data_IF_818269874303
#
_entry.id   IF_818269874303
#
_cell.length_a   1.000
_cell.length_b   1.000
_cell.length_c   1.000
_cell.angle_alpha   90.00
_cell.angle_beta   90.00
_cell.angle_gamma   90.00
#
_symmetry.space_group_name_H-M   'P 1'
#
loop_
_entity.id
_entity.type
_entity.pdbx_description
1 polymer ?
#
# COMPACT_ATOMS: atom_id res chain seq x y z
N UNK A 1 11.74 -8.14 38.24
CA UNK A 1 11.96 -6.63 38.85
C UNK A 1 10.96 -5.82 37.98
N UNK A 2 10.62 -4.44 38.40
CA UNK A 2 9.29 -3.68 37.65
C UNK A 2 10.71 -2.63 37.20
N UNK A 3 10.72 -2.42 35.37
CA UNK A 3 11.61 -1.98 34.68
C UNK A 3 10.74 -0.51 34.44
N UNK A 4 11.29 1.11 35.43
CA UNK A 4 10.68 1.98 34.91
C UNK A 4 11.47 2.81 34.03
N UNK A 5 10.27 3.12 32.81
CA UNK A 5 10.74 3.95 31.89
C UNK A 5 9.89 5.41 32.12
N UNK A 6 10.13 6.37 31.18
CA UNK A 6 9.90 7.20 31.31
C UNK A 6 8.48 6.97 29.96
N UNK A 7 9.10 6.33 28.87
CA UNK A 7 8.11 5.82 27.59
C UNK A 7 8.40 4.83 27.25
N UNK A 8 7.07 4.01 26.80
CA UNK A 8 7.22 2.70 26.18
C UNK A 8 6.83 2.83 25.04
N UNK A 9 7.48 2.51 23.68
CA UNK A 9 7.03 2.35 22.72
C UNK A 9 6.40 0.78 22.40
N UNK A 10 5.14 1.00 22.19
CA UNK A 10 4.88 -0.88 21.76
C UNK A 10 4.89 -1.57 20.17
N UNK A 11 5.67 -2.15 19.73
CA UNK A 11 5.90 -2.29 18.49
C UNK A 11 7.42 -1.89 18.03
N UNK A 12 8.19 -2.68 17.52
CA UNK A 12 9.16 -2.65 16.85
C UNK A 12 9.59 -2.60 15.31
N UNK A 13 8.37 -2.08 14.43
CA UNK A 13 9.04 -1.44 13.79
C UNK A 13 9.02 -0.43 12.90
N UNK A 14 9.17 0.45 11.45
CA UNK A 14 9.19 1.70 11.54
C UNK A 14 8.68 2.88 12.57
N UNK A 15 7.85 3.01 12.46
CA UNK A 15 6.83 3.80 13.22
C UNK A 15 7.55 4.00 14.69
N UNK A 16 7.92 2.69 15.07
CA UNK A 16 7.96 2.94 16.40
C UNK A 16 9.59 3.13 16.70
N UNK A 17 10.83 2.22 16.14
CA UNK A 17 11.95 3.20 15.83
C UNK A 17 12.25 4.67 15.71
N UNK A 18 11.52 5.37 14.37
CA UNK A 18 11.60 6.52 14.20
C UNK A 18 10.92 7.80 15.53
N UNK A 19 9.52 7.04 15.86
CA UNK A 19 9.79 7.41 16.94
C UNK A 19 10.63 7.30 18.62
N UNK A 20 10.85 6.79 18.43
CA UNK A 20 11.95 6.61 19.74
C UNK A 20 13.49 7.35 19.91
N UNK A 21 13.70 7.42 18.51
CA UNK A 21 15.11 8.20 18.07
C UNK A 21 14.32 9.46 18.37
N UNK A 22 13.87 9.97 17.70
CA UNK A 22 13.17 11.68 17.85
C UNK A 22 12.92 11.67 19.22
N UNK A 23 12.29 10.91 19.89
CA UNK A 23 11.89 11.30 21.47
C UNK A 23 13.43 11.46 21.86
N UNK A 24 14.10 10.80 22.21
CA UNK A 24 15.48 10.91 22.63
C UNK A 24 16.47 12.03 21.86
N UNK A 25 16.45 11.77 21.18
CA UNK A 25 17.41 13.29 20.17
C UNK A 25 16.70 13.98 20.57
N UNK A 26 15.06 14.53 20.73
CA UNK A 26 14.81 16.08 21.61
C UNK A 26 15.43 15.99 22.83
N UNK A 27 15.07 15.14 24.12
CA UNK A 27 15.01 14.87 25.26
C UNK A 27 16.17 14.17 25.45
N UNK A 28 17.40 14.10 25.49
CA UNK A 28 18.35 13.09 25.95
C UNK A 28 18.30 12.51 27.37
N UNK A 29 17.55 12.92 27.99
CA UNK A 29 17.07 12.64 29.55
C UNK A 29 16.20 11.57 29.60
N UNK A 30 15.16 11.64 28.81
CA UNK A 30 14.11 10.46 28.63
C UNK A 30 14.83 8.99 28.80
N UNK A 31 14.42 8.50 29.82
CA UNK A 31 14.66 7.01 29.40
C UNK A 31 13.86 6.17 28.47
N UNK A 32 13.84 5.98 27.44
CA UNK A 32 12.85 5.13 26.62
C UNK A 32 13.16 3.47 25.85
N UNK A 33 11.93 2.77 25.95
CA UNK A 33 12.27 1.33 25.66
C UNK A 33 11.48 0.93 24.62
N UNK A 34 11.67 0.28 23.52
CA UNK A 34 10.95 -0.14 22.13
C UNK A 34 10.58 -1.67 22.76
N UNK A 35 9.23 -2.15 22.90
CA UNK A 35 8.90 -3.89 23.00
C UNK A 35 8.59 -4.34 21.72
N UNK A 36 9.13 -5.44 21.71
CA UNK A 36 8.89 -6.64 20.20
C UNK A 36 7.96 -7.32 20.77
N UNK A 37 7.07 -8.15 20.12
CA UNK A 37 6.16 -9.27 20.15
C UNK A 37 7.37 -10.61 19.45
N UNK A 38 7.87 -10.23 18.79
CA UNK A 38 8.99 -11.11 17.38
C UNK A 38 10.00 -11.06 17.98
N UNK A 39 10.84 -12.35 17.52
CA UNK A 39 12.22 -12.48 17.52
C UNK A 39 13.32 -11.21 17.24
N UNK A 40 12.90 -10.83 15.78
CA UNK A 40 13.97 -9.68 15.40
C UNK A 40 12.62 -8.69 15.37
N UNK A 41 13.35 -7.47 14.53
CA UNK A 41 12.69 -5.80 14.99
C UNK A 41 12.64 -5.46 13.36
N UNK A 42 11.71 -4.23 12.51
CA UNK A 42 11.83 -3.68 11.53
C UNK A 42 11.66 -5.22 10.58
N UNK A 43 11.04 -5.93 10.47
CA UNK A 43 10.54 -6.98 9.84
C UNK A 43 9.97 -6.64 8.16
N UNK A 44 8.73 -5.64 8.66
CA UNK A 44 8.21 -4.86 7.33
C UNK A 44 8.94 -4.26 6.98
N UNK A 45 9.72 -3.43 7.21
CA UNK A 45 11.08 -2.42 6.30
C UNK A 45 12.08 -3.73 5.16
N UNK A 46 12.33 -4.98 6.26
CA UNK A 46 13.21 -5.39 5.38
C UNK A 46 12.59 -6.50 4.18
N UNK A 47 10.63 -6.54 4.21
CA UNK A 47 10.43 -7.26 2.78
C UNK A 47 10.14 -5.82 1.66
N UNK A 48 9.87 -4.99 2.19
CA UNK A 48 9.17 -3.41 1.73
C UNK A 48 9.82 -3.16 0.75
N UNK A 49 8.69 -2.78 0.12
CA UNK A 49 9.72 -2.63 -1.93
C UNK A 49 10.56 -3.53 -2.32
N UNK A 50 10.12 -4.86 -2.12
CA UNK A 50 10.96 -5.83 -2.73
C UNK A 50 12.51 -6.11 -2.33
N UNK A 51 12.26 -5.95 -1.05
CA UNK A 51 13.89 -5.83 -0.41
C UNK A 51 14.35 -4.70 -0.39
N UNK A 52 13.82 -3.90 -0.69
CA UNK A 52 15.00 -2.46 -1.25
C UNK A 52 14.11 -1.49 -0.15
N UNK A 53 13.34 -1.40 0.67
CA UNK A 53 12.70 -0.38 1.01
C UNK A 53 12.01 0.93 0.26
N UNK A 54 10.76 1.33 0.07
CA UNK A 54 10.14 2.21 -0.50
C UNK A 54 10.16 2.95 0.64
N UNK A 55 11.07 4.18 1.12
CA UNK A 55 10.78 4.91 2.41
C UNK A 55 10.03 5.91 2.23
N UNK A 56 9.81 6.81 1.12
CA UNK A 56 8.39 7.86 1.19
C UNK A 56 8.60 7.93 -0.65
N UNK A 57 7.73 9.04 -0.93
CA UNK A 57 7.40 9.28 -2.35
C UNK A 57 7.75 10.66 -2.78
N UNK A 58 8.14 11.45 -4.11
CA UNK A 58 8.69 12.85 -4.16
C UNK A 58 7.45 13.72 -4.38
N UNK A 59 6.45 13.74 -3.36
CA UNK A 59 5.64 14.54 -3.23
C UNK A 59 5.48 15.21 -2.23
N UNK A 60 6.19 16.26 -2.36
CA UNK A 60 6.49 17.46 -1.02
C UNK A 60 5.96 18.81 -0.78
N UNK A 61 4.47 18.64 -1.89
CA UNK A 61 3.19 19.43 -1.22
C UNK A 61 2.63 18.70 0.06
N UNK A 62 1.98 19.35 1.49
CA UNK A 62 1.24 17.94 2.04
C UNK A 62 -0.03 18.00 1.71
N UNK A 63 -0.89 19.49 0.71
CA UNK A 63 -2.07 19.32 0.47
C UNK A 63 -1.68 18.18 -1.01
N UNK A 64 -0.94 17.63 -1.26
CA UNK A 64 -1.13 16.57 -2.47
C UNK A 64 -0.84 15.31 -2.04
N UNK A 65 0.06 15.31 -0.92
CA UNK A 65 1.08 14.17 -0.65
C UNK A 65 -0.54 13.74 0.17
N UNK A 66 -1.16 13.79 0.92
CA UNK A 66 -2.66 13.35 1.66
C UNK A 66 -3.68 12.63 0.30
N UNK A 67 -3.99 13.41 -0.89
CA UNK A 67 -4.15 12.87 -2.07
C UNK A 67 -4.28 11.58 -1.78
N UNK A 68 -3.00 10.90 -1.91
CA UNK A 68 -2.77 9.52 -1.75
C UNK A 68 -2.91 8.93 -0.64
N UNK A 69 -4.29 9.11 0.05
CA UNK A 69 -4.47 8.58 1.39
C UNK A 69 -6.58 8.48 1.29
N UNK A 70 -6.74 7.19 0.78
CA UNK A 70 -8.39 7.12 0.64
C UNK A 70 -8.58 7.09 2.18
N UNK A 71 -8.00 6.96 3.03
CA UNK A 71 -8.36 6.83 5.04
C UNK A 71 -7.08 7.56 5.35
N UNK A 72 -7.80 9.24 6.41
CA UNK A 72 -6.87 10.10 6.78
C UNK A 72 -6.25 11.16 5.67
N UNK A 73 -7.04 11.01 4.91
CA UNK A 73 -6.48 12.52 4.09
C UNK A 73 -6.93 13.70 5.10
N UNK A 74 -7.63 14.18 4.95
CA UNK A 74 -8.20 14.85 6.48
C UNK A 74 -7.43 15.27 7.23
N UNK A 75 -7.24 14.21 8.35
CA UNK A 75 -6.30 13.94 9.61
C UNK A 75 -5.11 14.32 9.41
N UNK A 76 -4.66 13.87 8.37
CA UNK A 76 -2.66 13.84 8.02
C UNK A 76 -1.95 14.61 7.65
N UNK A 77 -3.27 15.95 7.16
CA UNK A 77 -2.85 17.50 6.55
C UNK A 77 -2.17 18.31 7.60
N UNK A 78 -2.52 18.16 9.11
CA UNK A 78 -1.60 18.78 10.18
C UNK A 78 -0.40 18.42 10.17
N UNK A 79 -0.42 17.19 10.44
CA UNK A 79 0.90 16.29 10.97
C UNK A 79 1.72 16.40 9.06
N UNK A 80 1.39 16.24 7.87
CA UNK A 80 2.10 16.64 7.29
C UNK A 80 2.87 18.31 6.49
N UNK A 81 2.10 18.85 7.06
CA UNK A 81 2.86 20.66 7.44
C UNK A 81 3.85 20.72 8.54
N UNK A 82 3.97 19.26 9.18
CA UNK A 82 4.74 19.61 10.42
C UNK A 82 6.30 19.07 9.69
N UNK A 83 5.77 17.84 9.28
CA UNK A 83 6.68 16.26 8.81
C UNK A 83 6.27 15.86 8.16
N UNK A 84 6.80 15.99 6.59
CA UNK A 84 6.55 15.68 5.24
C UNK A 84 7.34 14.73 4.49
N UNK A 85 7.30 14.38 3.41
CA UNK A 85 8.38 13.69 2.26
C UNK A 85 9.79 14.44 2.64
N UNK A 86 9.71 15.69 2.55
CA UNK A 86 11.32 16.57 2.03
C UNK A 86 11.69 16.11 3.95
N UNK A 87 11.31 16.46 5.00
CA UNK A 87 11.38 15.81 6.18
C UNK A 87 12.36 15.00 6.11
N UNK A 88 11.54 13.64 5.65
CA UNK A 88 11.93 12.46 6.03
C UNK A 88 13.47 12.23 4.93
N UNK A 89 13.37 13.25 3.54
CA UNK A 89 15.24 12.45 3.00
C UNK A 89 15.98 13.48 4.24
N UNK A 90 15.81 14.82 4.51
CA UNK A 90 16.81 14.89 5.43
C UNK A 90 16.94 14.39 6.51
N UNK A 91 16.25 14.08 7.19
CA UNK A 91 16.08 12.73 8.81
C UNK A 91 17.09 11.47 8.00
N UNK A 92 17.01 11.43 7.02
CA UNK A 92 17.66 9.93 6.49
C UNK A 92 19.08 10.05 6.03
N UNK A 93 19.28 11.46 5.45
CA UNK A 93 20.77 12.16 4.90
C UNK A 93 21.29 12.37 5.97
N UNK A 94 21.03 13.25 7.35
CA UNK A 94 21.59 13.46 8.80
C UNK A 94 21.98 12.18 9.31
N UNK A 95 21.08 11.02 9.08
CA UNK A 95 21.77 9.93 9.44
C UNK A 95 22.37 8.87 8.47
N UNK A 96 23.01 9.53 7.77
CA UNK A 96 24.21 9.42 6.51
C UNK A 96 23.09 7.87 5.80
N UNK A 97 22.05 7.85 5.20
CA UNK A 97 21.53 7.18 4.25
C UNK A 97 21.13 8.30 3.39
N UNK A 98 21.89 7.88 1.96
CA UNK A 98 21.42 8.85 0.98
C UNK A 98 19.69 8.21 0.48
N UNK A 99 19.07 8.96 -0.44
CA UNK A 99 17.88 8.55 -1.04
C UNK A 99 17.90 8.71 -2.67
N UNK A 100 17.62 7.95 -3.25
CA UNK A 100 16.74 8.07 -4.89
C UNK A 100 15.65 8.35 -5.39
N UNK A 101 15.26 9.26 -6.16
CA UNK A 101 14.02 9.12 -6.11
C UNK A 101 13.97 8.30 -8.03
N UNK A 102 12.94 7.54 -7.96
CA UNK A 102 12.78 6.64 -9.08
C UNK A 102 11.62 7.34 -10.44
N UNK A 103 11.77 7.10 -11.50
CA UNK A 103 10.70 7.67 -12.03
C UNK A 103 8.72 7.71 -12.16
N UNK A 104 8.82 7.29 -11.19
CA UNK A 104 7.66 7.51 -10.61
C UNK A 104 7.19 7.47 -9.41
N UNK A 105 8.10 8.40 -9.04
CA UNK A 105 8.28 9.51 -7.54
C UNK A 105 8.87 8.36 -6.33
N UNK A 106 8.49 7.47 -6.75
CA UNK A 106 9.00 5.94 -5.42
C UNK A 106 10.73 6.53 -4.94
N UNK A 107 10.58 6.76 -3.42
CA UNK A 107 11.80 6.92 -3.26
C UNK A 107 12.77 5.54 -2.27
N UNK A 108 13.94 5.66 -3.14
CA UNK A 108 14.57 3.97 -2.47
C UNK A 108 16.11 4.68 -1.98
N UNK A 109 16.37 3.48 -0.90
CA UNK A 109 18.07 3.97 -0.40
C UNK A 109 18.88 3.64 -2.00
N UNK A 110 19.94 4.80 -2.29
CA UNK A 110 20.59 4.37 -3.06
C UNK A 110 21.17 3.16 -3.38
N UNK A 111 21.49 2.45 -2.08
CA UNK A 111 22.11 1.13 -1.70
C UNK A 111 21.32 -0.26 -2.96
N UNK A 112 20.02 0.03 -2.68
CA UNK A 112 18.95 -0.16 -3.32
C UNK A 112 18.77 -2.01 -2.26
N UNK A 113 18.81 -1.42 -0.93
CA UNK A 113 19.02 -2.33 0.47
C UNK A 113 18.40 -1.77 1.50
N UNK A 114 17.25 -2.84 1.50
CA UNK A 114 16.52 -2.08 2.75
C UNK A 114 16.96 -2.50 4.35
N UNK A 115 18.11 -3.35 3.88
CA UNK A 115 19.15 -3.35 5.54
C UNK A 115 19.69 -1.97 5.51
N UNK A 116 20.40 -1.18 4.35
CA UNK A 116 20.37 0.28 5.16
C UNK A 116 19.25 1.11 5.81
N UNK A 117 18.29 0.66 5.66
CA UNK A 117 17.66 1.64 6.37
C UNK A 117 17.35 1.00 7.92
N UNK A 118 17.49 -0.66 7.53
CA UNK A 118 17.59 -1.36 8.95
C UNK A 118 18.53 -0.76 9.70
N UNK A 119 19.69 -0.67 9.32
CA UNK A 119 21.46 -0.45 10.00
C UNK A 119 21.03 0.88 10.62
N UNK A 120 20.37 1.99 9.68
CA UNK A 120 20.26 3.05 10.06
C UNK A 120 19.71 3.23 11.38
N UNK A 121 18.32 2.82 11.51
CA UNK A 121 17.82 2.50 13.00
C UNK A 121 18.09 1.72 14.17
N UNK A 122 18.72 0.96 13.58
CA UNK A 122 20.12 0.27 14.31
C UNK A 122 20.83 0.71 15.26
N UNK A 123 21.54 1.59 14.66
CA UNK A 123 22.58 2.44 14.86
C UNK A 123 22.16 3.37 15.69
N UNK A 124 20.96 4.21 14.71
CA UNK A 124 20.57 5.36 15.96
C UNK A 124 19.95 4.76 17.51
N UNK A 125 19.01 3.85 17.83
CA UNK A 125 18.60 3.50 18.97
C UNK A 125 19.76 2.70 19.84
N UNK A 126 21.10 2.76 18.91
CA UNK A 126 22.37 2.48 19.78
C UNK A 126 23.12 3.39 20.38
N UNK A 127 23.42 4.29 19.42
CA UNK A 127 23.85 5.18 19.94
C UNK A 127 23.33 6.52 20.88
N UNK A 128 21.91 6.06 20.77
CA UNK A 128 21.33 7.44 21.76
C UNK A 128 20.54 5.93 23.11
N UNK A 129 20.85 4.84 23.43
CA UNK A 129 21.21 4.20 24.36
C UNK A 129 19.60 3.93 24.52
N UNK A 130 19.16 4.02 23.86
CA UNK A 130 17.36 3.07 23.88
C UNK A 130 17.46 1.65 23.90
N UNK A 131 16.69 1.15 24.87
CA UNK A 131 16.67 -0.31 25.13
C UNK A 131 15.56 -1.08 24.00
N UNK A 132 15.71 -1.73 23.66
CA UNK A 132 15.20 -2.94 22.72
C UNK A 132 14.48 -4.22 23.11
N UNK A 133 13.43 -4.53 23.52
CA UNK A 133 13.65 -5.80 24.19
C UNK A 133 12.21 -6.92 22.59
N UNK A 134 12.86 -7.66 22.41
CA UNK A 134 12.31 -8.57 21.76
C UNK A 134 11.58 -9.84 22.67
N UNK A 135 11.09 -10.32 21.60
CA UNK A 135 9.68 -11.44 22.38
C UNK A 135 9.03 -11.17 23.69
N UNK A 136 8.72 -9.77 23.81
CA UNK A 136 8.30 -8.93 24.66
C UNK A 136 7.02 -8.90 24.10
N UNK A 137 5.96 -9.22 24.09
CA UNK A 137 4.34 -9.17 23.67
C UNK A 137 3.79 -8.68 24.19
N UNK A 138 3.13 -7.50 24.28
CA UNK A 138 2.34 -6.99 25.57
C UNK A 138 0.81 -8.01 25.22
N UNK A 139 0.50 -7.85 26.48
CA UNK A 139 -1.12 -8.32 27.08
C UNK A 139 -1.72 -7.67 27.88
N UNK A 140 -1.51 -6.79 28.81
CA UNK A 140 -2.08 -6.11 28.92
C UNK A 140 -1.36 -4.58 29.46
N UNK A 141 -2.79 -3.67 29.47
CA UNK A 141 -2.54 -2.17 29.82
C UNK A 141 -3.03 -2.02 31.13
N UNK A 142 -2.55 -1.14 32.19
CA UNK A 142 -3.72 -0.69 33.41
C UNK A 142 -2.82 0.83 33.66
N UNK A 143 -3.95 1.39 33.47
CA UNK A 143 -3.59 2.54 34.16
C UNK A 143 -3.85 2.86 35.75
N UNK A 144 -2.76 3.23 35.89
CA UNK A 144 -2.47 3.41 37.80
C UNK A 144 -2.74 4.82 38.35
N UNK A 145 -3.22 5.54 39.14
CA UNK A 145 -3.13 7.54 39.51
C UNK A 145 -2.47 7.79 38.92
N UNK A 146 -0.95 7.42 38.85
CA UNK A 146 0.58 8.43 38.03
C UNK A 146 1.14 8.12 37.33
N UNK A 147 0.75 6.48 36.82
CA UNK A 147 1.87 5.71 35.75
C UNK A 147 1.05 4.84 34.83
N UNK A 148 1.33 3.82 34.03
CA UNK A 148 0.95 2.62 33.33
C UNK A 148 2.21 1.53 34.02
N UNK A 149 1.04 0.51 33.74
CA UNK A 149 1.68 -1.14 33.54
C UNK A 149 1.49 -1.62 32.53
N UNK A 150 2.36 -2.08 31.84
CA UNK A 150 2.80 -2.52 30.72
C UNK A 150 3.45 -4.27 30.74
N UNK A 151 2.01 -5.22 30.23
CA UNK A 151 2.49 -6.51 30.65
C UNK A 151 3.01 -7.15 30.06
N UNK A 152 3.84 -8.17 29.44
CA UNK A 152 4.04 -8.67 28.46
C UNK A 152 4.61 -10.02 28.97
N UNK A 153 4.67 -10.69 28.19
CA UNK A 153 4.60 -12.49 28.15
C UNK A 153 5.97 -12.76 28.67
N UNK A 154 7.02 -11.86 28.95
CA UNK A 154 8.36 -12.02 29.64
C UNK A 154 8.14 -11.28 31.63
N UNK A 155 7.74 -9.99 31.43
CA UNK A 155 7.71 -9.41 32.59
C UNK A 155 7.00 -7.98 32.56
N UNK A 156 6.51 -7.67 33.60
CA UNK A 156 6.32 -6.47 33.97
C UNK A 156 6.74 -5.03 33.93
N UNK A 157 6.31 -3.56 33.17
CA UNK A 157 7.07 -2.53 33.00
C UNK A 157 6.25 -1.44 33.30
N UNK A 158 7.14 -0.09 33.79
CA UNK A 158 5.98 0.81 34.40
C UNK A 158 6.64 2.02 33.72
N UNK A 159 5.74 2.88 32.93
CA UNK A 159 5.69 4.30 32.26
C UNK A 159 4.81 5.48 32.74
N UNK A 160 5.37 6.40 32.24
CA UNK A 160 4.52 7.67 32.39
C UNK A 160 3.51 7.68 31.16
N UNK A 161 4.31 7.33 29.78
CA UNK A 161 3.41 7.83 28.68
C UNK A 161 3.53 6.18 27.43
N UNK A 162 2.54 5.98 26.91
CA UNK A 162 2.71 4.75 25.71
C UNK A 162 2.85 5.32 24.59
N UNK A 163 3.36 4.66 23.49
CA UNK A 163 3.14 5.09 22.04
C UNK A 163 3.10 3.58 21.27
N UNK A 164 1.66 3.59 20.95
CA UNK A 164 1.09 2.56 20.77
C UNK A 164 1.97 2.60 18.54
N UNK A 165 2.85 1.73 18.49
CA UNK A 165 3.11 1.84 17.15
C UNK A 165 2.82 -0.09 16.68
N UNK A 166 2.33 -0.40 16.76
CA UNK A 166 2.58 -2.09 16.58
C UNK A 166 1.64 -2.55 15.39
N UNK A 167 1.63 -1.77 14.23
CA UNK A 167 0.76 -1.53 13.39
C UNK A 167 -0.40 -2.22 13.39
N UNK A 168 -0.94 -3.30 12.09
CA UNK A 168 -2.14 -3.91 11.77
C UNK A 168 -2.17 -5.26 12.92
N UNK A 169 -1.96 -5.16 13.95
CA UNK A 169 -2.02 -6.07 14.84
C UNK A 169 -3.56 -6.52 15.68
N UNK A 170 -3.86 -7.49 15.22
CA UNK A 170 -5.48 -7.84 15.78
C UNK A 170 -5.19 -7.71 17.27
N UNK A 171 -4.68 -8.03 17.75
CA UNK A 171 -4.31 -8.53 19.14
C UNK A 171 -4.21 -6.94 20.02
N UNK A 172 -3.47 -5.93 19.06
CA UNK A 172 -3.22 -4.82 19.80
C UNK A 172 -4.50 -3.79 19.25
N UNK A 173 -5.47 -4.30 18.37
CA UNK A 173 -6.74 -3.40 18.09
C UNK A 173 -7.45 -3.74 19.75
N UNK A 174 -7.56 -5.37 19.62
CA UNK A 174 -8.48 -6.01 20.89
C UNK A 174 -8.48 -5.38 22.43
N UNK A 175 -7.29 -5.20 22.11
CA UNK A 175 -6.37 -4.86 23.78
C UNK A 175 -7.00 -3.56 23.99
N UNK A 176 -6.61 -2.45 23.18
CA UNK A 176 -7.45 -1.27 22.35
C UNK A 176 -8.75 -0.49 22.79
N UNK A 177 -9.89 -1.86 22.12
CA UNK A 177 -11.31 -1.80 22.07
C UNK A 177 -11.52 -2.56 23.56
N UNK A 178 -10.88 -3.04 24.34
CA UNK A 178 -10.80 -3.36 25.69
C UNK A 178 -10.47 -2.11 26.68
N UNK A 179 -10.03 -1.32 26.29
CA UNK A 179 -9.84 -0.15 26.98
C UNK A 179 -10.76 1.11 26.49
N UNK A 180 -11.69 0.99 25.47
CA UNK A 180 -12.67 1.75 25.13
C UNK A 180 -12.77 2.53 23.87
N UNK A 181 -11.66 2.14 22.90
CA UNK A 181 -11.36 2.54 21.37
C UNK A 181 -12.34 1.91 20.80
N UNK A 182 -13.08 2.57 19.74
CA UNK A 182 -13.61 2.34 18.44
C UNK A 182 -12.39 1.74 17.58
N UNK A 183 -12.57 0.28 17.37
CA UNK A 183 -11.86 -0.34 16.12
C UNK A 183 -12.41 -0.36 15.06
N UNK A 184 -12.34 0.57 14.24
CA UNK A 184 -13.08 0.30 12.30
C UNK A 184 -12.30 -1.31 11.89
N UNK A 185 -13.37 -1.89 11.27
CA UNK A 185 -13.00 -3.67 11.13
C UNK A 185 -11.85 -3.31 10.46
N UNK A 186 -10.57 -4.31 10.39
CA UNK A 186 -9.77 -3.96 9.53
C UNK A 186 -10.10 -5.19 8.00
N UNK A 187 -9.77 -4.24 7.08
CA UNK A 187 -10.06 -5.50 5.52
C UNK A 187 -8.49 -5.03 5.02
N UNK A 188 -8.26 -5.75 3.86
CA UNK A 188 -6.97 -5.91 3.30
C UNK A 188 -7.26 -4.57 2.13
N UNK A 189 -5.86 -4.05 1.89
CA UNK A 189 -5.73 -2.72 0.51
C UNK A 189 -4.55 -3.11 0.28
N UNK A 190 -4.02 -2.53 -1.30
CA UNK A 190 -3.31 -2.88 -1.80
C UNK A 190 -3.22 -4.31 -2.45
N UNK A 191 -4.20 -5.09 -3.31
CA UNK A 191 -4.30 -6.72 -3.05
C UNK A 191 -4.21 -6.62 -4.86
N UNK A 192 -3.86 -7.27 -5.37
CA UNK A 192 -4.20 -8.34 -6.32
C UNK A 192 -5.28 -8.88 -6.55
N UNK A 193 -5.92 -8.76 -7.79
CA UNK A 193 -7.31 -8.60 -8.28
C UNK A 193 -7.08 -10.75 -8.81
N UNK A 194 -7.70 -11.63 -8.14
CA UNK A 194 -8.00 -12.81 -8.58
C UNK A 194 -8.69 -13.47 -9.97
N UNK A 195 -8.42 -13.57 -11.33
CA UNK A 195 -8.92 -13.81 -12.18
C UNK A 195 -8.40 -14.39 -13.32
N UNK A 196 -9.71 -15.76 -13.40
CA UNK A 196 -9.65 -16.72 -14.34
C UNK A 196 -9.77 -16.48 -15.91
N UNK A 197 -9.33 -15.98 -16.72
CA UNK A 197 -9.73 -15.76 -18.15
C UNK A 197 -8.70 -15.92 -19.01
N UNK A 198 -9.02 -16.57 -20.43
CA UNK A 198 -8.60 -17.05 -21.30
C UNK A 198 -7.37 -16.02 -21.75
N UNK A 199 -7.80 -14.52 -22.31
CA UNK A 199 -7.54 -13.39 -22.20
C UNK A 199 -6.27 -12.95 -21.83
N UNK A 200 -5.98 -13.42 -20.59
CA UNK A 200 -4.81 -13.46 -19.50
C UNK A 200 -3.78 -14.76 -18.99
N UNK A 201 -4.49 -15.54 -20.05
CA UNK A 201 -4.21 -17.08 -19.58
C UNK A 201 -2.59 -16.78 -20.46
N UNK A 202 -1.46 -17.92 -19.87
CA UNK A 202 -0.21 -17.78 -20.09
C UNK A 202 0.81 -16.05 -20.56
N UNK A 203 0.30 -14.99 -19.37
CA UNK A 203 1.00 -13.58 -20.03
C UNK A 203 1.44 -13.64 -18.50
N UNK A 204 1.56 -13.44 -17.79
CA UNK A 204 2.35 -13.63 -16.64
C UNK A 204 3.68 -12.66 -16.88
N UNK A 205 3.61 -11.70 -16.13
CA UNK A 205 5.16 -10.89 -16.06
C UNK A 205 4.84 -9.73 -16.86
N UNK A 206 3.59 -10.09 -18.34
CA UNK A 206 3.52 -8.66 -19.37
C UNK A 206 2.93 -7.76 -18.46
N UNK A 207 3.20 -6.54 -18.60
CA UNK A 207 2.92 -5.05 -18.49
C UNK A 207 2.02 -4.02 -19.48
N UNK A 208 1.12 -3.69 -19.67
CA UNK A 208 0.01 -2.42 -20.56
C UNK A 208 -0.07 -1.38 -19.14
N UNK A 209 -0.11 -0.55 -20.16
CA UNK A 209 -0.70 0.72 -19.39
C UNK A 209 -2.22 0.84 -19.93
N UNK A 210 -3.03 0.73 -18.70
CA UNK A 210 -4.67 0.57 -18.95
C UNK A 210 -5.06 1.30 -17.58
N UNK A 211 -6.72 1.45 -18.47
CA UNK A 211 -7.73 2.02 -17.22
C UNK A 211 -8.44 1.20 -16.82
N UNK A 212 -9.07 0.73 -15.81
CA UNK A 212 -9.45 -0.48 -14.96
C UNK A 212 -10.59 0.45 -14.13
N UNK A 213 -12.10 -0.03 -14.73
CA UNK A 213 -13.33 0.09 -13.47
C UNK A 213 -14.35 -0.86 -13.08
N UNK A 214 -14.51 -0.60 -11.79
CA UNK A 214 -15.57 -1.74 -11.11
C UNK A 214 -16.89 -1.27 -11.54
N UNK A 215 -17.78 -2.35 -12.13
CA UNK A 215 -19.00 -2.60 -12.77
C UNK A 215 -19.69 -2.20 -11.51
N UNK A 216 -20.28 -1.13 -11.93
CA UNK A 216 -21.87 -0.61 -11.06
C UNK A 216 -21.52 0.20 -9.53
N UNK A 217 -20.01 0.61 -9.74
CA UNK A 217 -19.12 1.38 -8.59
C UNK A 217 -18.54 2.86 -9.44
N UNK A 218 -18.58 3.46 -8.46
CA UNK A 218 -17.40 5.14 -8.79
C UNK A 218 -16.17 4.69 -9.05
N UNK A 219 -15.89 3.03 -8.50
CA UNK A 219 -13.99 2.82 -8.68
C UNK A 219 -13.49 2.53 -9.81
N UNK A 220 -12.87 3.78 -9.99
CA UNK A 220 -11.88 3.44 -11.38
C UNK A 220 -10.32 4.46 -10.73
N UNK A 221 -9.20 3.21 -11.79
CA UNK A 221 -8.25 3.93 -11.62
C UNK A 221 -7.09 3.55 -12.96
N UNK A 222 -6.58 4.44 -13.81
CA UNK A 222 -5.07 4.69 -14.47
C UNK A 222 -4.15 4.13 -13.86
N UNK A 223 -3.04 3.32 -14.98
CA UNK A 223 -1.71 3.42 -15.07
C UNK A 223 -1.13 1.52 -15.51
N UNK A 224 0.09 1.62 -14.94
CA UNK A 224 0.28 0.04 -15.56
C UNK A 224 -0.40 -1.01 -14.89
N UNK A 225 -0.84 -2.03 -16.02
CA UNK A 225 -1.69 -3.20 -15.07
C UNK A 225 -0.50 -4.44 -15.38
N UNK A 226 -0.71 -4.77 -14.18
CA UNK A 226 0.38 -6.00 -14.57
C UNK A 226 -0.33 -7.82 -14.38
N UNK A 227 0.12 -8.64 -15.87
CA UNK A 227 -0.54 -9.48 -15.76
C UNK A 227 0.12 -10.84 -14.64
N UNK A 228 -0.38 -11.16 -13.54
CA UNK A 228 0.25 -12.46 -12.99
C UNK A 228 -0.36 -13.68 -12.63
N UNK A 229 0.44 -14.88 -12.20
CA UNK A 229 -0.34 -16.46 -11.68
C UNK A 229 -1.73 -16.20 -11.45
N UNK A 230 -2.13 -15.43 -10.47
CA UNK A 230 -3.34 -15.04 -9.59
C UNK A 230 -4.65 -14.53 -10.84
N UNK A 231 -4.08 -13.45 -11.63
CA UNK A 231 -4.78 -12.73 -12.43
C UNK A 231 -4.10 -10.87 -12.46
N UNK A 232 -4.86 -9.80 -12.62
CA UNK A 232 -3.86 -8.70 -12.42
C UNK A 232 -3.93 -8.08 -11.26
N UNK A 233 -2.52 -7.28 -10.92
CA UNK A 233 -2.30 -6.49 -10.64
C UNK A 233 -1.52 -5.08 -10.85
N UNK A 234 -0.46 -4.47 -10.44
CA UNK A 234 0.52 -3.25 -10.47
C UNK A 234 0.01 -2.26 -9.98
N UNK A 235 0.22 -0.82 -10.67
CA UNK A 235 0.27 0.14 -9.73
C UNK A 235 -1.63 0.64 -9.56
N UNK A 236 -2.03 0.39 -11.02
CA UNK A 236 -3.23 0.95 -11.16
C UNK A 236 -4.46 -0.18 -10.53
N UNK A 237 -4.07 -1.12 -10.33
CA UNK A 237 -5.06 -2.20 -9.30
C UNK A 237 -4.41 -2.26 -8.57
N UNK A 238 -3.62 -2.14 -7.51
CA UNK A 238 -2.95 -1.32 -6.26
C UNK A 238 -3.94 -0.61 -6.05
N UNK A 239 -3.71 0.86 -7.04
CA UNK A 239 -5.10 2.01 -6.30
C UNK A 239 -5.93 1.73 -6.26
N UNK A 240 -6.79 1.16 -7.09
CA UNK A 240 -8.35 0.78 -7.18
C UNK A 240 -8.50 -0.02 -6.06
N UNK A 241 -7.82 -1.17 -5.32
CA UNK A 241 -7.55 -1.79 -4.61
C UNK A 241 -7.61 -1.30 -3.06
N UNK A 242 -6.82 -0.08 -3.37
CA UNK A 242 -6.95 0.27 -1.49
C UNK A 242 -8.09 1.64 -2.13
N UNK A 243 -7.99 2.38 -2.59
CA UNK A 243 -9.98 3.02 -2.81
C UNK A 243 -10.75 2.53 -2.03
N UNK A 244 -11.04 1.37 -3.11
CA UNK A 244 -12.19 0.07 -2.83
C UNK A 244 -12.08 -0.35 -1.75
N UNK A 245 -11.00 -0.58 -0.92
CA UNK A 245 -11.15 -1.76 -0.45
C UNK A 245 -12.11 -1.76 0.53
N UNK A 246 -12.88 -1.39 1.27
CA UNK A 246 -14.44 -1.86 2.13
C UNK A 246 -14.95 -2.19 1.30
N UNK A 247 -15.36 -1.21 -0.17
CA UNK A 247 -16.75 -1.64 -1.13
C UNK A 247 -16.27 -3.24 -1.70
N UNK A 248 -14.58 -3.41 -1.85
CA UNK A 248 -14.35 -4.65 -2.44
C UNK A 248 -14.45 -6.07 -1.24
N UNK A 249 -14.41 -5.48 -0.30
CA UNK A 249 -14.77 -6.16 1.11
C UNK A 249 -16.34 -7.02 1.20
N UNK A 250 -17.29 -5.73 1.10
CA UNK A 250 -18.90 -6.26 0.92
C UNK A 250 -19.02 -6.67 0.27
N UNK A 251 -18.52 -6.70 -1.14
CA UNK A 251 -18.79 -7.42 -2.37
C UNK A 251 -18.24 -9.01 -2.05
N UNK A 252 -17.51 -9.10 -1.11
CA UNK A 252 -16.66 -10.56 -0.82
C UNK A 252 -15.85 -10.82 -2.12
N UNK A 253 -14.79 -10.05 -2.19
CA UNK A 253 -14.04 -10.03 -3.39
C UNK A 253 -14.53 -10.84 -4.78
N UNK A 254 -16.04 -10.44 -5.17
CA UNK A 254 -16.12 -11.37 -6.04
C UNK A 254 -17.27 -10.27 -7.07
N UNK A 255 -16.79 -9.09 -7.99
CA UNK A 255 -17.44 -8.67 -8.61
C UNK A 255 -16.78 -8.31 -10.39
N UNK A 256 -17.30 -7.58 -11.14
CA UNK A 256 -16.17 -7.68 -12.70
C UNK A 256 -16.22 -6.12 -12.59
N UNK A 257 -14.85 -6.39 -13.64
CA UNK A 257 -14.14 -5.26 -14.28
C UNK A 257 -14.75 -4.82 -15.22
N UNK A 258 -14.60 -3.68 -15.96
CA UNK A 258 -14.19 -3.25 -17.11
C UNK A 258 -12.50 -2.72 -17.22
N UNK A 259 -11.81 -3.65 -18.37
CA UNK A 259 -10.39 -3.17 -18.81
C UNK A 259 -10.22 -2.33 -20.03
N UNK A 260 -9.42 -1.10 -20.28
CA UNK A 260 -9.82 -0.28 -21.39
C UNK A 260 -8.45 -0.52 -21.30
N UNK A 261 -7.36 -1.24 -22.50
CA UNK A 261 -5.90 -1.56 -22.49
C UNK A 261 -5.60 0.00 -23.16
N UNK A 262 -6.32 0.66 -24.04
CA UNK A 262 -5.91 2.01 -25.07
C UNK A 262 -6.35 3.06 -23.86
N UNK A 263 -6.15 2.65 -22.79
CA UNK A 263 -6.54 3.96 -21.15
C UNK A 263 -7.71 4.70 -21.83
N UNK A 264 -7.43 5.82 -21.81
CA UNK A 264 -8.75 6.64 -22.12
C UNK A 264 -9.28 6.77 -22.88
N UNK A 265 -8.96 6.06 -24.33
CA UNK A 265 -9.46 5.82 -25.67
C UNK A 265 -11.34 5.26 -25.63
N UNK A 266 -11.95 6.50 -25.93
CA UNK A 266 -13.22 5.74 -26.25
C UNK A 266 -13.37 4.87 -27.13
N UNK A 267 -14.41 4.28 -27.63
CA UNK A 267 -14.77 3.67 -28.35
C UNK A 267 -14.92 4.45 -29.57
N UNK A 268 -15.68 5.20 -30.11
CA UNK A 268 -15.47 6.11 -31.40
C UNK A 268 -14.13 6.47 -31.60
N UNK A 269 -13.36 6.76 -30.81
CA UNK A 269 -11.89 7.07 -31.28
C UNK A 269 -11.10 5.49 -31.86
N UNK A 270 -11.58 4.90 -31.07
CA UNK A 270 -10.58 3.48 -31.51
C UNK A 270 -11.44 2.80 -32.20
N UNK A 271 -12.47 2.82 -32.60
CA UNK A 271 -12.66 2.69 -34.37
C UNK A 271 -12.46 3.87 -35.46
N UNK A 272 -11.86 4.65 -35.27
CA UNK A 272 -11.44 6.00 -36.06
C UNK A 272 -9.99 5.46 -36.19
N UNK A 273 -9.36 5.08 -35.35
CA UNK A 273 -7.61 4.61 -35.40
C UNK A 273 -7.69 3.37 -35.81
N UNK A 274 -8.80 2.49 -35.74
CA UNK A 274 -8.45 0.85 -36.39
C UNK A 274 -9.10 0.97 -37.89
N UNK A 275 -9.99 2.03 -37.99
CA UNK A 275 -10.45 2.05 -39.66
C UNK A 275 -9.00 2.56 -40.56
N UNK A 276 -8.05 3.37 -39.86
CA UNK A 276 -6.83 4.07 -40.67
C UNK A 276 -5.70 2.80 -40.54
N UNK A 277 -5.68 1.64 -39.43
CA UNK A 277 -5.17 0.89 -39.22
C UNK A 277 -5.58 -0.29 -40.60
N UNK A 278 -6.88 -0.75 -40.59
CA UNK A 278 -7.23 -1.68 -41.51
C UNK A 278 -7.03 -1.13 -42.84
N UNK A 279 -6.82 0.23 -43.38
CA UNK A 279 -6.45 0.68 -45.02
C UNK A 279 -4.69 0.58 -44.86
N UNK A 280 -3.80 1.49 -43.88
CA UNK A 280 -2.73 1.22 -44.01
C UNK A 280 -2.04 -0.54 -43.92
N UNK A 281 -2.90 -1.39 -43.28
CA UNK A 281 -2.63 -2.67 -43.30
C UNK A 281 -3.06 -3.52 -44.04
N UNK A 282 -3.92 -3.47 -45.01
CA UNK A 282 -5.01 -4.47 -45.72
C UNK A 282 -4.55 -5.82 -45.90
N UNK A 283 -3.26 -5.77 -46.50
CA UNK A 283 -2.65 -6.89 -46.55
C UNK A 283 -2.00 -7.80 -45.79
N UNK A 284 -2.31 -7.24 -44.39
CA UNK A 284 -1.08 -8.17 -43.01
C UNK A 284 -2.51 -8.82 -42.22
N UNK A 285 -2.12 -9.78 -41.46
CA UNK A 285 -2.68 -10.66 -40.55
C UNK A 285 -3.09 -9.54 -39.11
N UNK A 286 -4.37 -9.58 -39.15
CA UNK A 286 -5.19 -8.85 -38.15
C UNK A 286 -3.64 -9.17 -36.47
N UNK A 287 -4.09 -10.66 -36.57
CA UNK A 287 -3.09 -11.24 -35.23
C UNK A 287 -2.00 -10.62 -35.12
N UNK A 288 -0.98 -10.79 -36.71
CA UNK A 288 0.21 -10.94 -36.04
C UNK A 288 0.92 -9.35 -35.95
N UNK A 289 0.42 -8.40 -35.78
CA UNK A 289 1.06 -6.76 -35.59
C UNK A 289 0.34 -6.55 -34.41
N UNK A 290 0.59 -5.96 -33.14
CA UNK A 290 0.35 -5.45 -32.48
C UNK A 290 0.27 -3.66 -32.56
N UNK A 291 -0.61 -3.24 -32.29
CA UNK A 291 -0.82 -1.98 -32.27
C UNK A 291 -1.04 -1.33 -30.89
N UNK A 292 -1.39 -0.03 -30.78
CA UNK A 292 -1.62 0.43 -29.35
C UNK A 292 -0.03 0.37 -28.64
N UNK A 293 1.22 -0.03 -28.77
CA UNK A 293 2.06 -0.15 -27.91
C UNK A 293 1.95 -1.39 -26.70
N UNK A 294 0.87 -1.82 -27.25
CA UNK A 294 0.03 -3.37 -26.78
C UNK A 294 1.25 -4.63 -26.86
N UNK A 295 1.53 -5.11 -25.66
CA UNK A 295 2.30 -6.45 -26.31
C UNK A 295 1.69 -7.57 -27.09
N UNK A 296 2.46 -7.93 -27.76
CA UNK A 296 2.06 -8.85 -29.05
C UNK A 296 1.35 -9.88 -28.45
N UNK A 297 1.79 -10.58 -27.10
CA UNK A 297 0.80 -11.67 -27.01
C UNK A 297 -0.28 -11.43 -26.36
N UNK A 298 -0.49 -10.39 -26.02
CA UNK A 298 -1.90 -9.32 -25.29
C UNK A 298 -2.98 -9.23 -26.52
N UNK A 299 -2.12 -8.87 -27.93
CA UNK A 299 -2.88 -8.51 -28.71
C UNK A 299 -3.18 -9.84 -29.64
N UNK A 300 -2.62 -10.38 -29.58
CA UNK A 300 -3.27 -11.99 -29.73
C UNK A 300 -3.84 -12.33 -29.37
N UNK A 301 -4.32 -12.32 -28.20
CA UNK A 301 -4.99 -13.14 -27.21
C UNK A 301 -6.72 -12.26 -27.45
N UNK A 302 -6.53 -10.76 -27.24
CA UNK A 302 -7.75 -9.84 -27.64
C UNK A 302 -8.14 -10.44 -29.02
N UNK A 303 -7.49 -10.19 -29.82
CA UNK A 303 -7.99 -10.56 -31.15
C UNK A 303 -8.90 -11.93 -31.53
N UNK A 304 -8.20 -12.72 -30.88
CA UNK A 304 -8.86 -14.51 -30.34
C UNK A 304 -10.25 -13.84 -30.04
N UNK A 305 -9.87 -13.41 -28.76
CA UNK A 305 -11.48 -13.04 -27.93
C UNK A 305 -12.17 -12.35 -28.61
N UNK A 306 -12.03 -11.44 -29.88
CA UNK A 306 -13.45 -10.91 -30.82
C UNK A 306 -13.51 -11.65 -31.74
N UNK A 307 -13.26 -13.19 -31.36
CA UNK A 307 -14.30 -13.94 -32.68
C UNK A 307 -13.00 -13.71 -34.09
N UNK A 308 -11.35 -13.35 -34.03
CA UNK A 308 -11.35 -12.81 -35.23
C UNK A 308 -10.22 -13.94 -35.37
N UNK A 309 -9.99 -15.13 -36.81
CA UNK A 309 -8.85 -15.58 -37.18
C UNK A 309 -7.70 -15.54 -37.00
N UNK A 310 -6.74 -16.32 -36.63
CA UNK A 310 -5.65 -15.68 -36.66
C UNK A 310 -4.85 -15.64 -38.49
N UNK A 311 -5.56 -16.29 -38.95
CA UNK A 311 -5.08 -15.89 -40.92
C UNK A 311 -5.98 -14.77 -41.49
N UNK A 312 -6.81 -14.01 -40.82
CA UNK A 312 -7.81 -12.97 -41.40
C UNK A 312 -6.77 -11.62 -41.12
N UNK A 313 -6.76 -11.20 -42.37
CA UNK A 313 -6.29 -10.03 -43.26
C UNK A 313 -7.17 -8.98 -42.89
N UNK A 314 -6.79 -7.59 -42.50
CA UNK A 314 -7.16 -6.36 -42.19
C UNK A 314 -8.16 -5.95 -43.44
N UNK A 315 -7.76 -6.44 -44.87
CA UNK A 315 -9.03 -6.28 -45.45
C UNK A 315 -10.16 -6.81 -45.09
N UNK A 316 -10.20 -7.83 -44.85
CA UNK A 316 -11.37 -8.83 -44.99
C UNK A 316 -11.93 -8.82 -43.66
N UNK A 317 -11.62 -8.18 -42.27
CA UNK A 317 -12.19 -7.72 -41.69
C UNK A 317 -13.63 -7.02 -42.02
N UNK A 318 -14.72 -7.63 -41.14
CA UNK A 318 -16.06 -7.11 -41.32
C UNK A 318 -16.28 -6.29 -40.03
N UNK A 319 -17.19 -5.53 -40.66
CA UNK A 319 -17.87 -4.43 -39.18
C UNK A 319 -17.85 -4.96 -38.04
N UNK A 320 -18.67 -6.10 -38.07
CA UNK A 320 -19.16 -6.88 -36.74
C UNK A 320 -17.68 -7.53 -35.77
N UNK A 321 -16.87 -7.95 -36.66
CA UNK A 321 -15.66 -7.89 -35.72
C UNK A 321 -14.50 -7.01 -35.40
N UNK A 322 -14.89 -6.20 -36.28
CA UNK A 322 -13.98 -4.62 -35.71
C UNK A 322 -14.30 -4.27 -34.46
N UNK A 323 -15.67 -4.01 -34.89
CA UNK A 323 -17.09 -3.75 -33.38
C UNK A 323 -16.44 -4.29 -31.79
N UNK A 324 -16.46 -6.11 -32.35
CA UNK A 324 -15.91 -7.12 -30.88
C UNK A 324 -14.65 -6.59 -30.59
N UNK A 325 -13.78 -6.34 -31.95
CA UNK A 325 -11.88 -6.12 -31.01
C UNK A 325 -11.89 -4.99 -30.56
N UNK A 326 -12.63 -3.63 -30.62
CA UNK A 326 -12.94 -2.63 -30.28
C UNK A 326 -13.81 -2.75 -28.76
N UNK A 327 -14.30 -3.83 -28.42
CA UNK A 327 -14.98 -4.20 -27.48
C UNK A 327 -13.75 -3.98 -26.17
N UNK A 328 -13.07 -5.65 -26.92
CA UNK A 328 -12.41 -6.20 -25.97
C UNK A 328 -11.09 -5.61 -25.92
N UNK A 329 -10.44 -4.14 -26.30
CA UNK A 329 -9.99 -3.36 -26.37
C UNK A 329 -10.12 -2.29 -25.02
N UNK A 330 -11.20 -1.90 -25.75
CA UNK A 330 -11.70 -0.53 -24.43
C UNK A 330 -12.81 -0.69 -23.75
N UNK A 331 -12.98 -1.73 -23.45
CA UNK A 331 -14.43 -2.39 -22.43
C UNK A 331 -14.11 -3.76 -21.96
N UNK A 332 -13.32 -4.19 -22.22
CA UNK A 332 -13.13 -5.74 -21.82
C UNK A 332 -13.48 -6.05 -20.81
N UNK A 333 -14.48 -7.00 -20.63
CA UNK A 333 -14.95 -7.29 -19.15
C UNK A 333 -14.14 -8.54 -18.12
N UNK A 334 -14.07 -8.31 -17.07
CA UNK A 334 -13.25 -9.76 -16.55
C UNK A 334 -13.98 -10.02 -15.11
N UNK A 335 -14.44 -10.90 -14.63
CA UNK A 335 -14.40 -11.51 -13.08
C UNK A 335 -13.88 -11.79 -12.41
N UNK A 336 -13.29 -11.11 -11.19
CA UNK A 336 -12.52 -11.16 -10.55
C UNK A 336 -13.59 -12.35 -9.36
N UNK A 337 -12.92 -13.19 -8.45
CA UNK A 337 -13.49 -14.30 -8.03
C UNK A 337 -12.26 -14.15 -7.02
N UNK A 338 -11.48 -13.55 -5.71
CA UNK A 338 -11.12 -13.24 -5.08
C UNK A 338 -9.91 -12.30 -4.94
N UNK A 339 -9.21 -12.16 -3.78
CA UNK A 339 -7.78 -11.62 -3.75
C UNK A 339 -6.67 -12.33 -3.32
N UNK A 340 -5.71 -11.49 -3.72
CA UNK A 340 -4.42 -12.44 -3.65
C UNK A 340 -3.64 -11.32 -2.73
N UNK A 341 -3.09 -11.53 -1.19
CA UNK A 341 -2.72 -10.72 -0.54
C UNK A 341 -1.27 -11.61 -0.38
N UNK A 342 -0.07 -11.15 -0.81
CA UNK A 342 1.27 -11.65 -0.09
C UNK A 342 1.16 -11.39 1.82
N UNK A 343 1.46 -12.52 2.53
CA UNK A 343 1.20 -12.05 3.96
C UNK A 343 1.83 -11.31 4.46
N UNK A 344 2.85 -10.78 4.03
CA UNK A 344 4.19 -9.79 4.22
C UNK A 344 4.08 -8.19 4.00
N UNK A 345 3.08 -8.00 2.29
CA UNK A 345 3.71 -7.00 1.55
C UNK A 345 1.78 -6.33 1.87
N UNK A 346 0.77 -6.35 2.47
CA UNK A 346 -0.31 -6.10 2.49
C UNK A 346 -0.50 -4.92 3.27
N UNK A 347 -0.76 -3.45 3.04
CA UNK A 347 -1.88 -2.33 3.49
C UNK A 347 -3.13 -2.99 4.45
N UNK A 348 -2.95 -2.16 5.43
CA UNK A 348 -4.52 -3.00 6.20
C UNK A 348 -5.27 -1.64 6.32
N UNK A 349 -6.92 -1.59 5.30
CA UNK A 349 -7.80 -0.46 5.90
C UNK A 349 -8.44 -1.01 7.30
N UNK A 350 -8.06 -0.38 8.19
CA UNK A 350 -9.14 -0.40 9.14
C UNK A 350 -7.71 0.23 10.42
N UNK A 351 -8.46 -0.21 11.45
CA UNK A 351 -7.65 0.54 13.14
C UNK A 351 -8.83 1.16 14.35
N UNK A 352 -7.86 2.12 15.01
CA UNK A 352 -8.12 2.95 15.97
C UNK A 352 -9.45 4.15 14.77
N UNK A 353 -10.51 4.34 15.59
CA UNK A 353 -11.65 5.55 14.98
C UNK A 353 -10.44 6.92 15.16
N UNK A 354 -10.08 7.36 13.92
CA UNK A 354 -9.65 8.83 13.84
C UNK A 354 -10.11 10.18 14.31
N UNK A 355 -11.65 9.51 14.86
CA UNK A 355 -12.28 10.63 15.18
C UNK A 355 -11.51 10.91 17.00
N UNK A 356 -11.16 9.34 17.72
CA UNK A 356 -10.78 9.63 19.09
C UNK A 356 -9.10 9.45 19.09
N UNK A 357 -8.53 10.18 18.23
CA UNK A 357 -7.26 10.56 18.26
C UNK A 357 -7.09 12.03 17.88
N UNK A 358 -6.46 13.00 18.75
CA UNK A 358 -5.69 14.05 18.87
C UNK A 358 -4.37 14.17 17.73
N UNK A 359 -5.01 14.79 16.35
CA UNK A 359 -3.98 15.20 15.27
C UNK A 359 -2.68 16.04 15.61
N UNK A 360 -2.93 17.02 16.47
CA UNK A 360 -2.46 17.82 16.63
C UNK A 360 -0.64 17.04 17.98
N UNK A 361 -1.65 16.27 18.54
CA UNK A 361 -0.35 15.73 19.36
C UNK A 361 -0.48 14.11 19.40
N UNK A 362 -0.56 13.68 18.15
CA UNK A 362 -1.22 12.05 17.98
C UNK A 362 -1.58 10.97 19.61
N UNK A 363 -2.43 12.22 20.51
CA UNK A 363 -2.39 11.22 21.56
C UNK A 363 -4.15 11.05 21.70
N UNK A 364 -3.97 10.01 22.14
CA UNK A 364 -5.92 9.42 22.48
C UNK A 364 -6.73 10.39 23.08
N UNK A 365 -7.47 10.30 22.51
CA UNK A 365 -8.71 10.87 23.59
C UNK A 365 -9.28 10.84 24.66
N UNK A 366 -9.26 9.27 24.32
CA UNK A 366 -9.55 8.54 25.73
C UNK A 366 -8.87 8.07 26.50
N UNK A 367 -7.90 7.88 26.19
CA UNK A 367 -6.96 6.90 27.41
C UNK A 367 -5.49 7.94 27.08
N UNK A 368 -5.60 8.75 29.01
CA UNK A 368 -4.43 9.92 28.56
C UNK A 368 -3.15 9.41 28.61
N UNK A 369 -2.18 9.73 28.47
CA UNK A 369 -0.56 9.65 28.09
C UNK A 369 -0.75 8.43 27.10
N UNK A 370 -1.72 8.08 26.02
CA UNK A 370 -1.37 7.23 25.37
C UNK A 370 -1.24 7.88 23.76
N UNK A 371 -0.50 7.41 23.04
CA UNK A 371 -0.09 7.84 21.63
C UNK A 371 -0.12 7.07 20.58
N UNK A 372 -0.36 7.19 19.29
CA UNK A 372 -0.67 6.49 18.23
C UNK A 372 0.51 6.63 17.15
N UNK A 373 0.95 6.08 16.55
CA UNK A 373 2.23 6.03 15.28
C UNK A 373 2.16 4.97 14.23
N UNK A 374 1.62 5.21 12.89
CA UNK A 374 1.39 4.46 11.93
C UNK A 374 0.47 3.58 11.87
N UNK A 375 0.45 2.30 11.26
CA UNK A 375 -0.51 1.62 10.88
C UNK A 375 -1.45 1.43 11.92
N UNK A 376 -1.59 1.56 13.23
CA UNK A 376 -2.56 0.97 14.29
C UNK A 376 -3.93 1.93 13.73
N UNK A 377 -3.31 2.96 13.92
CA UNK A 377 -4.68 4.12 12.90
C UNK A 377 -5.22 3.16 11.67
N UNK A 378 -6.53 3.83 11.59
CA UNK A 378 -7.47 3.96 10.05
C UNK A 378 -6.99 4.72 9.44
N UNK A 379 -5.74 4.63 8.55
CA UNK A 379 -4.73 5.25 7.99
C UNK A 379 -3.96 4.86 6.89
N UNK A 380 -4.31 4.69 5.70
CA UNK A 380 -3.68 3.78 5.14
C UNK A 380 -3.84 4.46 3.18
N UNK A 381 -2.45 4.40 2.68
CA UNK A 381 -1.84 4.58 1.33
C UNK A 381 -1.95 4.01 0.53
#
# INVERSE_FOLDING_TARGET
MNSKYDIIIIGGGAAGFFTAINIVERNPNLKVAILERGKSVLEKVRISGGGRCNVTHACFVPNDLVKFYPRGERELKGPFNQFCSGDTIEWFEKHGVELKIEDDGRMFPVSNSSQTIIDCFQEAVKKLKIDVFTNHSVQELYKTETHWKVTTTQEVFTCEKIVMASGSNPKMWELLQNLGHSIIEPVPSLFTFNIKDPRIKDLMGLSAVASVKVKKSKLEASGPLLITHWGMSGPGILRLSAWGARELSEKKYQFAIQVNWLNETTFEEALDLLKDIKEENAKKLVSKYAHFELPKRLWENLVKAAGISEELKWADINKKQLNSLIEQLTNGEFHVNGKSTFKEEFVTAGGIDLKEVNFKTMESKILPNVYFAGEILNIDA
#
